data_IF_411475386862
#
_entry.id   IF_411475386862
#
_cell.length_a   1.000
_cell.length_b   1.000
_cell.length_c   1.000
_cell.angle_alpha   90.00
_cell.angle_beta   90.00
_cell.angle_gamma   90.00
#
_symmetry.space_group_name_H-M   'P 1'
#
loop_
_entity.id
_entity.type
_entity.pdbx_description
1 polymer ?
#
# COMPACT_ATOMS: atom_id res chain seq x y z
N UNK A 1 1.12 -9.55 -12.62
CA UNK A 1 -0.23 -9.71 -12.58
C UNK A 1 -0.84 -9.39 -11.39
N UNK A 2 -0.23 -10.07 -10.14
CA UNK A 2 -0.54 -9.72 -8.42
C UNK A 2 -0.44 -8.34 -8.29
N UNK A 3 0.88 -7.57 -8.50
CA UNK A 3 1.38 -6.14 -8.02
C UNK A 3 -0.57 -5.38 -8.86
N UNK A 4 -0.62 -5.54 -9.71
CA UNK A 4 -1.31 -5.16 -10.90
C UNK A 4 -3.17 -4.71 -10.15
N UNK A 5 -3.51 -5.89 -9.33
CA UNK A 5 -4.70 -6.45 -9.13
C UNK A 5 -4.75 -5.48 -7.19
N UNK A 6 -3.95 -5.78 -6.59
CA UNK A 6 -3.26 -4.41 -5.31
C UNK A 6 -3.51 -3.09 -5.81
N UNK A 7 -3.27 -3.01 -6.92
CA UNK A 7 -2.94 -1.54 -7.70
C UNK A 7 -4.00 -0.79 -7.94
N UNK A 8 -4.97 -1.74 -8.51
CA UNK A 8 -6.44 -1.52 -8.88
C UNK A 8 -7.38 -1.34 -7.70
N UNK A 9 -7.20 -2.55 -6.79
CA UNK A 9 -7.89 -2.83 -5.58
C UNK A 9 -8.05 -1.27 -4.83
N UNK A 10 -6.71 -0.88 -4.64
CA UNK A 10 -6.32 0.42 -3.71
C UNK A 10 -6.78 1.70 -4.66
N UNK A 11 -6.70 1.66 -5.55
CA UNK A 11 -6.80 3.14 -6.09
C UNK A 11 -8.95 2.83 -6.28
N UNK A 12 -9.11 1.87 -6.31
CA UNK A 12 -10.94 1.83 -6.28
C UNK A 12 -11.24 1.99 -5.21
N UNK A 13 -10.78 1.24 -4.25
CA UNK A 13 -10.99 2.10 -2.49
C UNK A 13 -10.42 3.17 -2.11
N UNK A 14 -9.33 4.13 -2.74
CA UNK A 14 -9.35 5.63 -2.56
C UNK A 14 -10.29 6.44 -3.09
N UNK A 15 -11.41 6.11 -4.75
CA UNK A 15 -11.97 6.81 -5.31
C UNK A 15 -13.09 6.86 -4.81
N UNK A 16 -13.79 5.47 -4.35
CA UNK A 16 -14.86 5.19 -3.60
C UNK A 16 -15.29 5.90 -2.15
N UNK A 17 -13.93 5.45 -1.37
CA UNK A 17 -13.57 5.91 0.31
C UNK A 17 -13.63 7.40 0.26
N UNK A 18 -13.31 8.35 -0.79
CA UNK A 18 -13.26 9.70 -0.86
C UNK A 18 -11.83 9.90 0.21
N UNK A 19 -10.84 9.28 0.08
CA UNK A 19 -9.24 9.31 0.89
C UNK A 19 -8.43 10.16 0.15
N UNK A 20 -8.30 11.57 1.09
CA UNK A 20 -7.55 12.68 0.72
C UNK A 20 -5.91 11.48 0.96
N UNK A 21 -5.26 11.78 -0.11
CA UNK A 21 -4.02 11.38 -0.56
C UNK A 21 -2.83 13.06 -0.75
N UNK A 22 -3.59 14.14 -1.19
CA UNK A 22 -2.82 14.87 -0.94
C UNK A 22 -0.91 15.17 -0.20
N UNK A 23 -1.59 14.73 0.87
CA UNK A 23 -0.12 14.36 2.51
C UNK A 23 0.82 13.13 1.77
N UNK A 24 0.20 12.57 0.99
CA UNK A 24 1.23 11.59 0.43
C UNK A 24 1.97 11.99 -0.77
N UNK A 25 1.09 12.41 -1.70
CA UNK A 25 1.72 13.37 -3.07
C UNK A 25 3.37 12.94 -3.15
N UNK A 26 4.13 12.37 -3.92
CA UNK A 26 5.53 11.99 -4.18
C UNK A 26 6.22 11.11 -3.14
N UNK A 27 5.51 10.31 -2.21
CA UNK A 27 5.84 9.98 -1.40
C UNK A 27 5.94 7.86 -1.95
N UNK A 28 6.97 7.54 -1.12
CA UNK A 28 7.03 5.86 -1.38
C UNK A 28 6.94 5.86 -0.27
N UNK A 29 6.24 4.07 0.06
CA UNK A 29 5.79 3.48 0.90
C UNK A 29 6.39 2.24 0.81
N UNK A 30 7.05 1.53 1.69
CA UNK A 30 7.50 0.16 1.64
C UNK A 30 6.50 -0.33 2.36
N UNK A 31 5.81 -1.57 1.78
CA UNK A 31 4.93 -2.53 2.36
C UNK A 31 5.39 -4.04 2.42
N UNK A 32 5.56 -4.69 3.82
CA UNK A 32 5.83 -5.98 3.19
C UNK A 32 4.51 -7.06 4.15
N UNK A 33 4.03 -7.73 3.82
CA UNK A 33 3.56 -9.07 5.25
C UNK A 33 4.68 -9.89 5.37
N UNK A 34 5.22 -10.05 6.67
CA UNK A 34 6.31 -10.94 7.23
C UNK A 34 5.82 -12.36 6.75
N UNK A 35 4.32 -12.60 6.37
CA UNK A 35 3.93 -14.06 6.49
C UNK A 35 3.74 -14.48 5.58
N UNK A 36 3.93 -13.79 4.05
CA UNK A 36 3.03 -14.02 2.99
C UNK A 36 3.93 -13.28 1.35
N UNK A 37 4.13 -14.12 0.64
CA UNK A 37 5.26 -12.92 -0.82
C UNK A 37 4.54 -11.98 -0.77
N UNK A 38 4.27 -11.06 -0.03
CA UNK A 38 3.88 -9.46 -0.30
C UNK A 38 5.15 -8.74 -0.15
N UNK A 39 5.69 -8.23 -1.13
CA UNK A 39 7.11 -7.16 -0.88
C UNK A 39 6.86 -6.20 -2.03
N UNK A 40 6.38 -4.82 -1.47
CA UNK A 40 5.95 -4.31 -2.83
C UNK A 40 6.19 -2.19 -2.30
N UNK A 41 6.43 -1.81 -2.88
CA UNK A 41 6.85 -0.54 -2.99
C UNK A 41 5.27 0.38 -3.33
N UNK A 42 4.66 1.17 -2.62
CA UNK A 42 3.56 2.17 -3.22
C UNK A 42 3.74 3.61 -3.30
N UNK A 43 3.96 4.05 -4.62
CA UNK A 43 4.06 4.89 -4.90
C UNK A 43 3.04 6.12 -4.67
N UNK A 44 2.61 7.06 -3.87
CA UNK A 44 1.76 8.22 -4.04
C UNK A 44 2.21 9.34 -5.25
N UNK A 45 1.42 9.21 -6.05
CA UNK A 45 1.21 10.95 -6.78
C UNK A 45 0.29 10.75 -7.98
N UNK A 46 -0.54 11.81 -8.08
CA UNK A 46 -1.81 12.24 -8.67
C UNK A 46 -2.81 11.82 -8.05
N UNK A 47 -3.21 11.68 -6.28
CA UNK A 47 -4.17 11.25 -5.83
C UNK A 47 -4.53 9.64 -6.34
N UNK A 48 -3.07 8.96 -6.71
CA UNK A 48 -3.12 7.46 -6.97
C UNK A 48 -1.80 6.30 -6.13
N UNK A 49 -2.24 5.45 -6.53
CA UNK A 49 -1.35 4.90 -5.83
C UNK A 49 -0.62 3.54 -7.04
N UNK A 50 0.73 3.69 -6.96
CA UNK A 50 1.23 3.13 -8.20
C UNK A 50 2.09 1.58 -7.46
N UNK A 51 1.98 0.48 -7.77
CA UNK A 51 2.26 -0.74 -6.97
C UNK A 51 3.48 -0.82 -7.86
N UNK A 52 4.87 -1.11 -7.32
CA UNK A 52 6.02 -1.95 -7.90
C UNK A 52 6.96 -2.65 -6.88
N UNK A 53 7.18 -3.92 -7.44
CA UNK A 53 8.07 -5.10 -6.97
C UNK A 53 9.68 -4.40 -6.68
N UNK A 54 9.60 -3.27 -7.13
CA UNK A 54 11.21 -2.83 -7.08
C UNK A 54 11.45 -2.25 -5.95
N UNK A 55 12.08 -2.77 -4.89
CA UNK A 55 12.48 -2.43 -3.59
C UNK A 55 14.01 -2.05 -3.60
N UNK A 56 14.64 -1.76 -4.64
CA UNK A 56 16.01 -0.98 -4.31
C UNK A 56 15.88 0.64 -4.35
N UNK A 57 14.84 0.96 -4.45
CA UNK A 57 14.72 2.79 -4.24
C UNK A 57 14.32 2.81 -2.96
N UNK A 58 15.26 3.61 -2.01
CA UNK A 58 14.48 3.99 -0.83
C UNK A 58 13.40 4.87 -0.25
N UNK A 59 12.44 4.09 0.50
CA UNK A 59 11.11 4.38 0.67
C UNK A 59 11.10 5.92 2.02
N UNK A 60 10.49 6.38 1.55
CA UNK A 60 9.94 7.63 3.10
C UNK A 60 9.27 6.74 4.37
N UNK A 61 8.46 5.49 4.51
CA UNK A 61 7.98 4.71 5.46
C UNK A 61 8.12 2.89 5.14
N UNK A 62 8.77 2.76 6.42
CA UNK A 62 8.86 1.00 5.77
C UNK A 62 7.63 0.93 7.19
N UNK A 63 6.41 -0.55 6.67
CA UNK A 63 5.40 -0.63 7.10
C UNK A 63 5.81 -2.15 6.66
N UNK A 64 6.00 -2.94 7.98
CA UNK A 64 6.12 -4.22 8.24
C UNK A 64 5.31 -5.16 8.92
N UNK A 65 4.77 -5.91 8.98
CA UNK A 65 3.22 -6.90 9.71
C UNK A 65 3.29 -8.39 9.11
N UNK A 66 2.42 -9.13 10.16
CA UNK A 66 1.89 -10.23 9.69
C UNK A 66 0.68 -9.95 9.20
N UNK A 67 -0.01 -10.64 8.06
CA UNK A 67 -1.46 -10.83 7.57
C UNK A 67 -2.12 -10.92 8.50
N UNK A 68 -2.07 -11.73 10.05
CA UNK A 68 -2.85 -11.36 10.83
C UNK A 68 -3.46 -9.89 11.36
N UNK A 69 -2.06 -9.22 11.49
CA UNK A 69 -2.52 -7.85 11.91
C UNK A 69 -3.23 -6.61 10.75
N UNK A 70 -2.40 -7.31 9.32
CA UNK A 70 -3.24 -6.43 8.54
C UNK A 70 -4.99 -6.72 8.69
N UNK A 71 -4.94 -7.77 8.64
CA UNK A 71 -6.83 -8.51 9.08
C UNK A 71 -7.43 -7.56 10.23
N UNK A 72 -6.61 -8.04 11.22
CA UNK A 72 -7.37 -7.02 12.53
C UNK A 72 -7.55 -5.64 12.04
N UNK A 73 -6.74 -4.90 11.65
CA UNK A 73 -7.17 -3.25 10.83
C UNK A 73 -8.08 -3.16 10.47
N UNK A 74 -8.00 -4.19 9.23
CA UNK A 74 -9.39 -3.87 8.47
C UNK A 74 -10.73 -4.52 8.79
N UNK A 75 -10.77 -4.99 9.92
CA UNK A 75 -11.67 -5.69 10.84
C UNK A 75 -12.27 -5.18 11.81
N UNK A 76 -11.40 -3.71 12.16
CA UNK A 76 -11.53 -2.91 13.46
C UNK A 76 -11.93 -3.13 14.56
N UNK A 77 -10.81 -4.45 14.74
CA UNK A 77 -11.22 -4.87 16.15
C UNK A 77 -9.29 -4.39 17.01
N UNK A 78 -10.41 -3.67 18.21
CA UNK A 78 -9.55 -3.49 19.17
C UNK A 78 -9.47 -3.94 20.47
#
# INVERSE_FOLDING_TARGET
>A
MQHFVLEQALNYLIDQGNADLSALNGKTLYFALEDLPINVNFVCTNDRIFVTTDTSAGADVDIKLKSSVFLALFQGED
#
